data_IF_580515192399
#
_entry.id   IF_580515192399
#
_cell.length_a   1.000
_cell.length_b   1.000
_cell.length_c   1.000
_cell.angle_alpha   90.00
_cell.angle_beta   90.00
_cell.angle_gamma   90.00
#
_symmetry.space_group_name_H-M   'P 1'
#
loop_
_entity.id
_entity.type
_entity.pdbx_description
1 polymer ?
#
# COMPACT_ATOMS: atom_id res chain seq x y z
N UNK A 1 25.91 -46.59 7.92
CA UNK A 1 25.93 -46.83 9.00
C UNK A 1 26.29 -46.25 10.31
N UNK A 2 25.51 -44.99 10.85
CA UNK A 2 25.98 -44.46 11.18
C UNK A 2 24.85 -43.98 12.95
N UNK A 3 25.52 -44.80 14.16
CA UNK A 3 24.63 -44.53 15.11
C UNK A 3 24.11 -43.75 15.75
N UNK A 4 22.77 -43.66 15.94
CA UNK A 4 21.90 -42.29 16.99
C UNK A 4 22.41 -42.38 17.97
N UNK A 5 22.48 -40.88 18.81
CA UNK A 5 22.34 -40.34 20.10
C UNK A 5 21.08 -39.61 20.07
N UNK A 6 20.32 -40.13 20.55
CA UNK A 6 19.17 -39.47 21.46
C UNK A 6 19.76 -38.36 22.58
N UNK A 7 19.04 -37.07 22.36
CA UNK A 7 19.02 -36.72 23.60
C UNK A 7 17.83 -36.36 23.79
N UNK A 8 17.09 -36.46 25.28
CA UNK A 8 15.73 -35.69 25.84
C UNK A 8 15.96 -34.66 26.04
N UNK A 9 14.74 -33.32 25.91
CA UNK A 9 15.03 -32.05 26.38
C UNK A 9 13.70 -32.22 27.12
N UNK A 10 14.16 -31.97 28.68
CA UNK A 10 12.73 -31.65 29.64
C UNK A 10 11.97 -30.38 29.55
N UNK A 11 10.67 -30.30 29.87
CA UNK A 11 9.60 -29.46 29.36
C UNK A 11 9.61 -28.92 31.35
N UNK A 12 10.06 -27.45 31.36
CA UNK A 12 10.04 -26.86 32.63
C UNK A 12 8.67 -26.13 32.40
N UNK A 13 7.52 -25.86 33.19
CA UNK A 13 6.44 -25.62 33.25
C UNK A 13 6.79 -24.77 34.80
N UNK A 14 6.51 -23.34 34.70
CA UNK A 14 6.91 -22.66 35.67
C UNK A 14 5.32 -22.11 36.15
N UNK A 15 4.61 -22.57 37.26
CA UNK A 15 3.71 -22.19 37.78
C UNK A 15 3.73 -21.00 39.17
N UNK A 16 3.07 -19.63 38.88
CA UNK A 16 3.08 -18.80 39.66
C UNK A 16 1.77 -18.58 40.35
N UNK A 17 1.96 -18.75 41.93
CA UNK A 17 0.73 -18.74 42.62
C UNK A 17 0.74 -17.59 43.23
N UNK A 18 0.02 -16.40 43.49
CA UNK A 18 -0.33 -15.13 44.47
C UNK A 18 -0.90 -15.56 45.08
N UNK A 19 -1.15 -15.60 46.95
CA UNK A 19 -2.10 -15.67 47.69
C UNK A 19 -2.77 -14.40 48.41
N UNK A 20 -4.02 -14.66 48.76
CA UNK A 20 -4.93 -13.45 48.72
C UNK A 20 -4.57 -12.80 49.93
N UNK A 21 -5.64 -11.85 50.73
CA UNK A 21 -5.56 -11.19 51.89
C UNK A 21 -6.99 -10.67 52.21
N UNK A 22 -7.97 -11.27 52.48
CA UNK A 22 -9.32 -10.70 53.22
C UNK A 22 -9.19 -9.58 53.94
N UNK A 23 -10.24 -8.91 53.66
CA UNK A 23 -10.65 -7.73 54.62
C UNK A 23 -11.84 -7.08 54.85
N UNK A 24 -12.93 -7.80 55.57
CA UNK A 24 -14.15 -7.20 56.01
C UNK A 24 -15.10 -6.34 56.81
N UNK A 25 -15.30 -5.08 56.07
CA UNK A 25 -16.53 -4.67 57.35
C UNK A 25 -16.62 -2.79 57.78
N UNK A 26 -17.37 -2.48 58.25
CA UNK A 26 -18.29 -1.74 57.70
C UNK A 26 -18.80 -0.54 58.28
N UNK A 27 -19.46 0.85 57.66
CA UNK A 27 -19.84 1.77 58.14
C UNK A 27 -21.02 2.94 57.29
N UNK A 28 -22.23 3.17 57.41
CA UNK A 28 -22.85 4.14 56.57
C UNK A 28 -22.48 5.17 57.11
N UNK A 29 -22.53 6.27 56.62
CA UNK A 29 -23.61 7.62 56.65
C UNK A 29 -23.44 8.69 55.45
N UNK A 30 -24.63 9.16 54.86
CA UNK A 30 -24.74 10.16 54.62
C UNK A 30 -24.42 11.24 53.29
N UNK A 31 -24.95 11.66 52.40
CA UNK A 31 -25.33 12.35 51.63
C UNK A 31 -24.92 14.27 52.07
N UNK A 32 -24.58 14.81 51.29
CA UNK A 32 -25.76 15.56 50.47
C UNK A 32 -25.23 16.40 49.04
N UNK A 33 -26.15 16.19 48.21
CA UNK A 33 -26.05 17.17 46.82
C UNK A 33 -25.35 18.42 46.84
N UNK A 34 -24.44 18.80 46.04
CA UNK A 34 -23.92 20.12 45.31
C UNK A 34 -23.53 19.68 44.26
N UNK A 35 -24.52 20.18 43.11
CA UNK A 35 -24.19 20.33 41.67
C UNK A 35 -23.89 21.62 41.10
N UNK A 36 -22.80 21.90 40.38
CA UNK A 36 -22.75 23.12 39.49
C UNK A 36 -22.98 23.20 38.48
N UNK A 37 -23.80 23.69 37.41
CA UNK A 37 -23.69 24.36 36.27
C UNK A 37 -23.43 23.44 35.02
N UNK A 38 -24.68 23.37 34.08
CA UNK A 38 -24.94 23.23 33.04
C UNK A 38 -24.34 24.83 32.25
N UNK A 39 -23.11 24.62 31.87
CA UNK A 39 -23.37 25.57 30.32
C UNK A 39 -23.73 25.51 29.50
N UNK A 40 -24.82 26.23 29.21
CA UNK A 40 -25.34 26.02 27.50
C UNK A 40 -24.47 26.55 26.39
N UNK A 41 -24.25 25.49 25.90
CA UNK A 41 -23.80 25.85 24.16
C UNK A 41 -24.63 26.03 23.17
N UNK A 42 -24.33 27.33 22.87
CA UNK A 42 -25.34 27.58 21.30
C UNK A 42 -25.85 26.84 20.24
N UNK A 43 -27.25 26.36 20.10
CA UNK A 43 -27.53 26.12 18.90
C UNK A 43 -27.17 26.37 17.59
N UNK A 44 -27.06 24.95 16.99
CA UNK A 44 -26.44 25.22 15.98
C UNK A 44 -27.22 25.70 14.79
N UNK A 45 -27.17 27.13 14.03
CA UNK A 45 -27.68 27.77 13.00
C UNK A 45 -27.89 26.51 12.19
N UNK A 46 -29.65 26.65 11.82
CA UNK A 46 -29.83 25.85 10.37
C UNK A 46 -29.85 26.14 9.48
N UNK A 47 -29.80 25.53 8.17
CA UNK A 47 -29.05 25.78 6.80
C UNK A 47 -30.14 26.11 6.39
N UNK A 48 -30.19 27.50 5.73
CA UNK A 48 -30.87 28.09 4.87
C UNK A 48 -31.82 27.33 3.59
N UNK A 49 -32.75 26.93 3.45
CA UNK A 49 -33.33 26.36 2.61
C UNK A 49 -33.35 26.88 1.36
N UNK A 50 -33.23 26.60 0.17
CA UNK A 50 -33.03 27.13 -1.44
C UNK A 50 -34.69 28.02 -1.79
N UNK A 51 -34.68 29.10 -2.07
CA UNK A 51 -36.13 29.63 -2.58
C UNK A 51 -35.83 29.07 -4.08
N UNK A 52 -37.32 28.78 -4.42
CA UNK A 52 -37.18 27.92 -6.04
C UNK A 52 -37.10 29.07 -6.97
N UNK A 53 -36.73 29.56 -7.86
CA UNK A 53 -37.11 30.83 -9.09
C UNK A 53 -35.98 30.87 -9.75
N UNK A 54 -35.89 30.54 -10.94
CA UNK A 54 -35.44 31.12 -12.39
C UNK A 54 -34.57 29.94 -13.13
N UNK A 55 -35.31 29.67 -13.96
CA UNK A 55 -34.98 29.14 -15.30
C UNK A 55 -34.24 30.20 -16.11
N UNK A 56 -32.76 30.15 -16.72
CA UNK A 56 -32.15 30.80 -17.79
C UNK A 56 -32.70 30.31 -18.64
N UNK A 57 -33.04 31.56 -19.65
CA UNK A 57 -33.47 30.74 -21.32
C UNK A 57 -32.15 30.33 -21.97
N UNK A 58 -31.82 29.90 -22.35
CA UNK A 58 -30.92 28.99 -23.39
C UNK A 58 -31.75 29.15 -24.84
N UNK A 59 -30.96 30.23 -25.22
CA UNK A 59 -31.18 30.94 -26.70
C UNK A 59 -30.22 30.10 -27.58
N UNK A 60 -29.87 29.40 -28.45
CA UNK A 60 -28.98 28.40 -29.53
C UNK A 60 -29.14 29.74 -30.29
N UNK A 61 -27.57 30.23 -30.54
CA UNK A 61 -27.76 30.36 -31.86
C UNK A 61 -27.43 29.41 -33.06
N UNK A 62 -27.79 29.24 -33.99
CA UNK A 62 -27.48 28.19 -35.06
C UNK A 62 -26.64 29.07 -35.74
N UNK A 63 -25.77 28.40 -36.05
CA UNK A 63 -24.56 28.73 -36.70
C UNK A 63 -24.89 28.11 -38.33
N UNK A 64 -24.73 28.42 -39.66
CA UNK A 64 -25.15 27.53 -41.07
C UNK A 64 -24.16 27.11 -41.37
N UNK A 65 -24.13 25.67 -41.68
CA UNK A 65 -22.84 24.80 -42.12
C UNK A 65 -22.32 25.01 -43.71
N UNK A 66 -21.35 24.78 -44.00
CA UNK A 66 -20.96 24.00 -45.06
C UNK A 66 -19.93 23.06 -45.13
N UNK A 67 -20.02 21.92 -45.36
CA UNK A 67 -19.21 21.09 -46.31
C UNK A 67 -17.52 20.97 -46.32
N UNK A 68 -17.32 19.98 -45.93
CA UNK A 68 -16.09 19.44 -46.29
C UNK A 68 -15.10 17.81 -45.76
N UNK A 69 -16.26 17.41 -45.82
CA UNK A 69 -15.55 15.26 -45.85
C UNK A 69 -14.08 15.11 -46.28
N UNK A 70 -13.14 15.52 -45.39
CA UNK A 70 -11.39 15.16 -45.45
C UNK A 70 -11.59 13.98 -44.61
N UNK A 71 -11.16 12.74 -45.01
CA UNK A 71 -11.14 11.55 -44.23
C UNK A 71 -9.58 11.15 -43.98
N UNK A 72 -9.43 12.07 -42.67
CA UNK A 72 -8.18 11.44 -41.50
C UNK A 72 -7.98 10.24 -41.43
N UNK A 73 -7.13 9.56 -42.00
CA UNK A 73 -6.72 8.37 -41.13
C UNK A 73 -6.06 8.58 -39.42
N UNK A 74 -7.16 7.85 -38.86
CA UNK A 74 -6.87 7.56 -37.05
C UNK A 74 -5.51 7.18 -36.94
N UNK A 75 -4.66 8.37 -36.38
CA UNK A 75 -3.51 7.73 -35.75
C UNK A 75 -3.08 6.31 -34.87
N UNK A 76 -2.67 5.48 -35.61
CA UNK A 76 -2.41 4.21 -34.49
C UNK A 76 -1.72 4.27 -33.59
N UNK A 77 -1.68 3.77 -32.40
CA UNK A 77 -1.78 4.27 -30.87
C UNK A 77 0.08 4.23 -30.87
N UNK A 78 0.73 4.60 -30.09
CA UNK A 78 1.65 4.51 -30.54
C UNK A 78 2.07 4.31 -29.01
N UNK A 79 3.46 2.43 -29.21
CA UNK A 79 3.76 1.85 -28.24
C UNK A 79 4.07 2.81 -27.35
N UNK A 80 3.51 2.91 -26.12
CA UNK A 80 3.87 3.94 -25.06
C UNK A 80 5.39 2.85 -24.33
N UNK A 81 6.69 3.84 -25.14
CA UNK A 81 8.34 3.00 -24.72
C UNK A 81 7.99 3.69 -23.44
N UNK A 82 7.56 2.48 -22.36
CA UNK A 82 8.39 2.61 -21.08
C UNK A 82 9.73 3.07 -20.64
N UNK A 83 9.53 4.23 -19.60
CA UNK A 83 10.83 4.57 -19.41
C UNK A 83 12.42 3.63 -19.06
N UNK A 84 13.17 3.60 -19.87
CA UNK A 84 14.30 2.80 -19.55
C UNK A 84 14.93 2.32 -18.52
N UNK A 85 15.41 1.42 -17.70
CA UNK A 85 16.05 1.18 -16.09
C UNK A 85 16.79 2.69 -16.00
N UNK A 86 16.73 3.03 -14.98
CA UNK A 86 18.01 4.06 -14.73
C UNK A 86 19.47 3.35 -14.57
N UNK A 87 19.76 2.82 -16.22
CA UNK A 87 20.99 2.77 -16.24
C UNK A 87 22.06 3.85 -16.47
N UNK A 88 22.59 3.97 -15.90
CA UNK A 88 23.85 4.95 -16.09
C UNK A 88 24.14 6.58 -15.03
N UNK A 89 23.33 6.01 -13.94
CA UNK A 89 23.68 6.79 -12.68
C UNK A 89 24.49 7.26 -12.08
N UNK A 90 25.50 8.02 -12.24
CA UNK A 90 26.74 8.25 -11.72
C UNK A 90 26.16 9.13 -10.24
N UNK A 91 26.05 8.25 -8.56
CA UNK A 91 25.43 8.41 -7.57
C UNK A 91 26.01 10.34 -7.45
N UNK A 92 24.90 11.05 -7.08
CA UNK A 92 25.87 12.57 -6.93
C UNK A 92 26.20 13.11 -5.85
N UNK A 93 27.72 13.47 -5.54
CA UNK A 93 28.66 13.49 -4.53
C UNK A 93 27.95 14.01 -3.76
N UNK A 94 28.12 13.53 -1.96
CA UNK A 94 27.54 13.55 -0.98
C UNK A 94 26.14 12.82 -0.80
N UNK A 95 25.82 12.21 -1.21
CA UNK A 95 24.42 11.17 -1.23
C UNK A 95 24.94 10.38 -0.44
N UNK A 96 24.34 10.03 0.58
CA UNK A 96 24.53 9.75 1.98
C UNK A 96 24.52 7.95 1.54
N UNK A 97 25.17 6.31 1.69
CA UNK A 97 25.32 5.60 1.24
C UNK A 97 25.55 4.85 2.52
N UNK A 98 24.51 3.60 2.26
CA UNK A 98 24.25 2.49 3.48
C UNK A 98 24.95 1.35 2.46
N UNK A 99 24.96 0.40 3.43
CA UNK A 99 25.02 -0.88 2.91
C UNK A 99 24.48 -2.30 3.95
N UNK A 100 24.05 -3.58 3.66
CA UNK A 100 23.77 -4.23 4.12
C UNK A 100 22.76 -5.18 3.49
N UNK A 101 22.17 -5.87 4.48
CA UNK A 101 20.74 -7.09 3.98
C UNK A 101 19.39 -5.91 3.91
N UNK A 102 19.36 -5.65 2.85
CA UNK A 102 17.89 -4.37 2.70
C UNK A 102 16.72 -5.08 3.35
N UNK A 103 16.56 -6.51 3.44
CA UNK A 103 15.09 -7.35 3.90
C UNK A 103 15.59 -6.37 5.24
N UNK A 104 16.86 -6.65 5.56
CA UNK A 104 16.27 -6.91 7.51
C UNK A 104 16.88 -5.13 7.83
N UNK A 105 16.98 -4.18 6.79
CA UNK A 105 16.53 -2.97 6.96
C UNK A 105 15.56 -2.10 7.05
N UNK A 106 14.67 -2.93 6.14
CA UNK A 106 13.26 -2.79 5.72
C UNK A 106 12.02 -2.84 6.66
N UNK A 107 12.62 -3.99 7.44
CA UNK A 107 11.71 -4.46 8.47
C UNK A 107 11.98 -3.76 9.64
N UNK A 108 12.62 -2.76 9.73
CA UNK A 108 12.83 -1.55 10.84
C UNK A 108 12.01 -0.07 10.64
N UNK A 109 11.78 -0.41 9.40
CA UNK A 109 10.87 1.08 8.91
C UNK A 109 9.72 1.69 9.80
N UNK A 110 9.88 3.19 10.09
CA UNK A 110 9.32 3.90 11.08
C UNK A 110 7.72 3.78 11.07
N UNK A 111 7.20 2.95 11.48
CA UNK A 111 5.67 3.13 12.01
C UNK A 111 5.33 3.86 13.04
N UNK A 112 4.58 5.11 13.08
CA UNK A 112 3.98 5.98 14.33
C UNK A 112 2.87 4.81 14.72
N UNK A 113 2.87 4.58 16.37
CA UNK A 113 2.10 3.42 16.71
C UNK A 113 0.56 3.87 16.75
N UNK A 114 -0.32 2.99 17.05
CA UNK A 114 -1.80 3.24 17.22
C UNK A 114 -1.83 4.20 18.62
N UNK A 115 -3.01 5.36 18.24
CA UNK A 115 -3.10 5.96 19.01
C UNK A 115 -2.06 7.12 19.74
N UNK A 116 -1.13 7.36 18.86
CA UNK A 116 0.04 8.00 19.16
C UNK A 116 -0.24 9.28 19.28
N UNK A 117 -1.18 9.98 18.21
CA UNK A 117 -1.40 11.31 17.39
C UNK A 117 -0.15 11.77 16.83
N UNK A 118 0.52 10.45 16.17
CA UNK A 118 2.18 10.69 15.79
C UNK A 118 1.85 10.80 14.21
N UNK A 119 0.79 10.98 13.39
CA UNK A 119 0.49 10.85 12.05
C UNK A 119 0.30 12.30 11.76
N UNK A 120 1.00 13.34 10.87
CA UNK A 120 0.88 14.68 10.67
C UNK A 120 0.26 14.62 9.27
N UNK A 121 -0.51 15.14 8.86
CA UNK A 121 -1.32 15.20 7.47
C UNK A 121 -0.31 16.22 7.02
N UNK A 122 0.42 16.25 5.34
CA UNK A 122 0.95 16.96 4.61
C UNK A 122 -0.33 17.73 4.22
N UNK A 123 0.12 19.34 4.11
CA UNK A 123 -0.51 20.10 3.05
C UNK A 123 -0.02 19.78 2.27
N UNK A 124 -1.53 20.57 0.67
CA UNK A 124 -1.49 20.01 -0.59
C UNK A 124 -0.19 20.84 -1.42
N UNK A 125 0.40 21.65 -0.99
CA UNK A 125 2.06 22.27 -1.07
C UNK A 125 2.84 21.00 -0.73
N UNK A 126 3.10 20.48 0.50
CA UNK A 126 3.89 19.53 0.03
C UNK A 126 3.71 18.41 -0.12
N UNK A 127 2.50 17.91 -0.51
CA UNK A 127 2.08 16.75 -0.91
C UNK A 127 2.72 17.02 -2.85
N UNK A 128 2.50 18.31 -3.79
CA UNK A 128 2.69 18.76 -5.14
C UNK A 128 3.99 18.64 -4.76
N UNK A 129 4.55 19.26 -3.62
CA UNK A 129 6.46 19.50 -3.74
C UNK A 129 7.29 17.78 -3.91
N UNK A 130 6.15 16.91 -2.68
CA UNK A 130 6.79 15.78 -3.18
C UNK A 130 6.73 14.70 -4.35
N UNK A 131 5.17 14.75 -4.68
CA UNK A 131 5.07 14.05 -6.04
C UNK A 131 5.82 14.87 -7.28
N UNK A 132 6.00 16.15 -7.30
CA UNK A 132 7.64 16.02 -8.04
C UNK A 132 8.51 15.63 -7.75
N UNK A 133 8.76 16.14 -6.63
CA UNK A 133 10.66 15.50 -6.66
C UNK A 133 10.43 14.04 -6.63
N UNK A 134 9.48 13.07 -6.17
CA UNK A 134 9.72 12.14 -6.50
C UNK A 134 9.84 11.27 -7.87
N UNK A 135 8.57 12.03 -8.63
CA UNK A 135 8.54 11.97 -10.31
C UNK A 135 9.82 12.32 -10.78
N UNK A 136 10.64 13.15 -10.30
CA UNK A 136 11.83 13.85 -11.17
C UNK A 136 13.10 12.54 -9.99
N UNK A 137 13.13 11.68 -9.17
CA UNK A 137 13.66 10.56 -8.64
C UNK A 137 13.32 9.36 -9.55
N UNK A 138 12.52 9.26 -9.52
CA UNK A 138 11.98 7.98 -10.78
C UNK A 138 12.57 7.99 -12.08
N UNK A 139 12.62 9.64 -12.93
CA UNK A 139 12.70 9.46 -14.15
C UNK A 139 13.93 9.95 -14.68
N UNK A 140 14.75 10.39 -13.37
CA UNK A 140 15.70 11.20 -13.54
C UNK A 140 17.32 10.46 -12.97
N UNK A 141 16.54 9.91 -11.89
CA UNK A 141 17.91 8.75 -11.03
C UNK A 141 17.94 10.44 -9.55
N UNK A 142 18.84 9.91 -8.78
CA UNK A 142 19.55 10.49 -7.67
C UNK A 142 20.13 12.32 -8.23
N UNK A 143 19.57 13.57 -7.76
CA UNK A 143 20.57 14.56 -7.56
C UNK A 143 20.86 15.34 -6.39
N UNK A 144 21.92 16.19 -6.48
CA UNK A 144 21.57 17.19 -5.29
C UNK A 144 20.27 18.21 -4.74
N UNK A 145 19.87 18.17 -6.33
CA UNK A 145 18.27 18.78 -5.92
C UNK A 145 17.53 18.29 -5.51
N UNK A 146 17.06 16.65 -5.61
CA UNK A 146 16.13 15.78 -5.26
C UNK A 146 16.69 15.59 -3.74
N UNK A 147 17.70 15.35 -3.22
CA UNK A 147 18.18 15.79 -1.93
C UNK A 147 18.03 16.91 -0.98
N UNK A 148 18.13 17.74 -1.72
CA UNK A 148 17.79 18.94 -0.87
C UNK A 148 16.01 19.31 -0.93
N UNK A 149 15.19 18.84 -1.62
CA UNK A 149 13.86 19.02 -2.00
C UNK A 149 13.28 17.99 -1.08
N UNK A 150 13.78 16.70 -0.81
CA UNK A 150 13.16 16.06 -0.06
C UNK A 150 13.47 15.82 1.45
N UNK A 151 14.90 16.89 1.83
CA UNK A 151 15.69 17.73 3.30
C UNK A 151 14.18 18.50 4.09
N UNK A 152 13.82 19.15 2.80
CA UNK A 152 12.96 20.42 3.16
C UNK A 152 11.62 19.73 3.09
N UNK A 153 11.17 18.34 2.92
CA UNK A 153 9.99 18.17 2.87
C UNK A 153 10.52 16.98 4.37
N UNK A 154 11.24 17.21 4.90
CA UNK A 154 11.68 15.94 6.28
C UNK A 154 11.80 14.62 5.94
N UNK A 155 12.19 14.54 4.83
CA UNK A 155 12.52 13.12 3.71
C UNK A 155 14.18 13.20 4.15
N UNK A 156 15.22 11.91 4.18
CA UNK A 156 16.17 11.58 4.08
C UNK A 156 16.28 10.86 2.36
N UNK A 157 17.01 11.22 1.57
CA UNK A 157 17.61 10.23 0.66
C UNK A 157 18.97 9.77 0.90
N UNK A 158 18.84 8.14 0.50
CA UNK A 158 20.82 7.51 0.44
C UNK A 158 20.43 6.76 -0.35
N UNK A 159 21.72 6.83 -1.02
CA UNK A 159 21.60 4.98 -1.60
C UNK A 159 21.93 3.66 -1.13
N UNK A 160 21.57 3.13 -1.06
CA UNK A 160 21.84 1.47 -0.18
C UNK A 160 22.20 0.16 -1.15
N UNK A 161 23.39 -0.51 -0.85
CA UNK A 161 23.65 -1.41 -1.41
C UNK A 161 23.32 -2.81 -0.88
N UNK A 162 22.81 -3.26 -1.66
CA UNK A 162 22.11 -4.93 -0.35
C UNK A 162 23.15 -6.31 -0.81
N UNK A 163 23.90 -6.45 0.00
CA UNK A 163 24.99 -6.89 -0.04
C UNK A 163 25.04 -8.82 -0.29
N UNK A 164 23.18 -8.79 0.01
CA UNK A 164 22.65 -10.49 -0.24
C UNK A 164 22.21 -10.72 -1.83
N UNK A 165 22.04 -9.39 -2.50
CA UNK A 165 21.43 -9.26 -4.27
C UNK A 165 22.54 -9.13 -4.87
N UNK A 166 23.48 -8.08 -4.25
CA UNK A 166 24.21 -7.53 -5.52
C UNK A 166 23.75 -6.05 -5.70
N UNK A 167 22.30 -5.86 -5.55
CA UNK A 167 21.47 -4.88 -6.46
C UNK A 167 21.83 -3.43 -5.60
N UNK A 168 21.75 -2.47 -6.22
CA UNK A 168 21.95 -1.02 -5.35
C UNK A 168 20.62 -0.46 -5.40
N UNK A 169 19.81 0.41 -4.54
CA UNK A 169 18.69 0.81 -3.79
C UNK A 169 18.52 2.15 -3.75
N UNK A 170 17.65 2.93 -3.69
CA UNK A 170 17.40 4.47 -3.43
C UNK A 170 16.19 4.26 -2.35
N UNK A 171 16.68 5.08 -1.22
CA UNK A 171 16.18 4.74 -0.01
C UNK A 171 16.02 6.35 0.49
N UNK A 172 14.29 6.37 0.65
CA UNK A 172 13.64 7.83 1.08
C UNK A 172 12.92 7.39 1.98
N UNK A 173 13.70 7.87 3.52
CA UNK A 173 13.10 7.77 4.77
C UNK A 173 11.95 9.23 5.29
N UNK A 174 11.08 8.89 6.14
CA UNK A 174 10.62 9.67 6.65
C UNK A 174 11.56 10.12 8.06
N UNK A 175 12.26 11.52 7.92
CA UNK A 175 13.07 11.59 9.45
C UNK A 175 12.88 12.76 10.64
N UNK A 176 13.06 13.28 11.25
CA UNK A 176 12.83 14.59 12.48
C UNK A 176 12.65 15.86 12.00
N UNK A 177 11.16 16.21 12.08
CA UNK A 177 10.45 15.70 13.10
C UNK A 177 9.43 14.54 12.60
N UNK A 178 9.56 13.35 12.83
CA UNK A 178 9.01 11.92 12.67
C UNK A 178 7.62 12.12 12.49
N UNK A 179 6.96 12.31 11.12
CA UNK A 179 4.92 12.52 11.11
C UNK A 179 4.56 11.35 10.42
N UNK A 180 5.05 10.23 10.37
CA UNK A 180 4.27 9.62 9.62
C UNK A 180 4.60 9.36 8.33
N UNK A 181 5.43 10.12 7.35
CA UNK A 181 5.70 10.16 6.04
C UNK A 181 6.06 8.78 5.20
N UNK A 182 6.61 7.75 6.19
CA UNK A 182 6.38 6.37 5.37
C UNK A 182 7.89 6.66 4.78
N UNK A 183 7.97 5.53 4.36
CA UNK A 183 9.18 4.77 3.37
C UNK A 183 9.46 4.21 2.40
N UNK A 184 10.31 4.88 1.20
CA UNK A 184 9.93 4.45 -0.35
C UNK A 184 11.20 3.93 -0.56
N UNK A 185 11.07 2.93 -1.14
CA UNK A 185 12.43 2.14 -1.64
C UNK A 185 12.32 2.67 -3.11
N UNK A 186 13.21 2.27 -4.35
CA UNK A 186 13.41 2.59 -5.85
C UNK A 186 14.64 1.17 -6.25
N UNK A 187 14.21 0.32 -6.62
CA UNK A 187 15.31 -0.38 -7.50
C UNK A 187 16.34 0.36 -8.68
N UNK A 188 17.41 0.03 -8.40
CA UNK A 188 18.27 1.11 -9.72
C UNK A 188 18.09 -0.32 -10.77
N UNK A 189 17.69 -1.17 -10.63
CA UNK A 189 18.07 -2.28 -11.27
C UNK A 189 16.73 -3.14 -11.46
N UNK A 190 15.88 -2.65 -11.51
CA UNK A 190 14.26 -3.89 -11.90
C UNK A 190 14.16 -4.46 -12.56
N UNK A 191 13.65 -5.78 -12.46
CA UNK A 191 13.37 -6.66 -13.43
C UNK A 191 11.95 -7.15 -13.78
N UNK A 192 11.03 -6.67 -13.03
CA UNK A 192 9.43 -5.94 -13.00
C UNK A 192 8.94 -4.70 -13.60
N UNK A 193 8.14 -4.51 -14.35
CA UNK A 193 7.39 -3.63 -14.47
C UNK A 193 6.23 -3.34 -13.12
N UNK A 194 6.37 -3.32 -11.70
CA UNK A 194 5.87 -3.90 -10.53
C UNK A 194 6.25 -2.97 -9.58
N UNK A 195 5.71 -2.62 -8.45
CA UNK A 195 5.79 -2.03 -7.57
C UNK A 195 4.92 -2.92 -6.25
N UNK A 196 5.37 -2.52 -4.88
CA UNK A 196 4.52 -3.12 -4.17
C UNK A 196 4.65 -1.70 -3.16
N UNK A 197 2.96 -2.17 -2.33
CA UNK A 197 2.47 -1.57 -1.65
C UNK A 197 2.51 -2.24 -0.10
N UNK A 198 2.73 -1.90 1.16
CA UNK A 198 2.42 -2.30 2.64
C UNK A 198 1.31 -0.65 3.38
N UNK A 199 0.53 -0.44 2.84
CA UNK A 199 -0.53 0.16 3.67
C UNK A 199 -0.67 0.38 4.79
N UNK A 200 -0.68 -1.16 5.47
CA UNK A 200 -0.54 -1.43 7.05
C UNK A 200 0.60 -2.67 7.54
N UNK A 201 1.51 -2.12 6.92
CA UNK A 201 2.86 -2.79 7.55
C UNK A 201 2.91 -3.27 9.40
N UNK A 202 2.58 -2.14 9.98
CA UNK A 202 2.31 -2.93 11.13
C UNK A 202 1.17 -3.20 11.76
N UNK A 203 -0.07 -2.96 11.30
CA UNK A 203 -1.66 -3.01 11.44
C UNK A 203 -2.04 -4.45 10.63
N UNK A 204 -1.11 -5.26 10.04
CA UNK A 204 -1.64 -6.20 9.46
C UNK A 204 0.11 -6.68 9.27
N UNK A 205 -0.13 -7.48 10.49
CA UNK A 205 1.16 -8.00 11.37
C UNK A 205 1.96 -9.05 9.89
N UNK A 206 3.27 -8.93 9.72
CA UNK A 206 4.01 -9.80 8.52
C UNK A 206 3.93 -9.20 7.47
N UNK A 207 3.19 -7.88 6.92
CA UNK A 207 2.93 -7.30 5.80
C UNK A 207 4.28 -6.15 5.15
N UNK A 208 4.82 -6.01 6.47
CA UNK A 208 6.11 -5.12 6.43
C UNK A 208 7.14 -6.28 5.85
N UNK A 209 7.11 -7.39 6.57
CA UNK A 209 8.55 -8.32 6.00
C UNK A 209 8.21 -9.67 4.99
N UNK A 210 7.05 -8.99 4.46
CA UNK A 210 6.88 -9.59 3.36
C UNK A 210 6.98 -9.10 1.83
N UNK A 211 6.71 -7.75 2.44
CA UNK A 211 6.78 -6.62 1.43
C UNK A 211 8.30 -6.61 0.93
N UNK A 212 9.14 -6.59 2.18
CA UNK A 212 10.44 -6.26 2.22
C UNK A 212 11.04 -7.81 1.25
N UNK A 213 10.53 -8.81 1.75
CA UNK A 213 11.28 -9.90 1.02
C UNK A 213 10.71 -10.03 -0.43
N UNK A 214 9.61 -9.37 -0.99
CA UNK A 214 8.93 -9.79 -2.32
C UNK A 214 9.55 -8.95 -3.25
N UNK A 215 9.92 -7.24 -2.51
CA UNK A 215 10.79 -6.35 -3.25
C UNK A 215 12.16 -7.10 -4.29
N UNK A 216 13.05 -7.70 -2.95
CA UNK A 216 14.12 -8.24 -3.40
C UNK A 216 14.25 -9.40 -4.32
N UNK A 217 12.74 -9.97 -3.70
CA UNK A 217 12.89 -11.23 -4.52
C UNK A 217 12.34 -11.47 -6.04
N UNK A 218 11.73 -10.44 -5.88
CA UNK A 218 10.81 -10.04 -7.46
C UNK A 218 11.74 -9.14 -8.46
N UNK A 219 12.33 -8.68 -8.01
CA UNK A 219 13.35 -7.15 -8.44
C UNK A 219 12.44 -6.20 -8.75
N UNK A 220 11.23 -6.62 -7.95
CA UNK A 220 9.97 -5.06 -8.38
C UNK A 220 10.99 -3.46 -8.68
N UNK A 221 10.19 -2.74 -8.93
CA UNK A 221 10.73 -1.04 -9.15
C UNK A 221 10.69 -0.63 -7.65
N UNK A 222 9.86 -0.60 -7.00
CA UNK A 222 9.50 0.20 -5.78
C UNK A 222 8.97 -0.69 -5.02
N UNK A 223 9.04 -0.35 -3.63
CA UNK A 223 7.92 -0.82 -2.37
C UNK A 223 7.73 0.29 -1.99
N UNK A 224 6.64 0.94 -1.58
CA UNK A 224 5.91 2.35 -0.83
C UNK A 224 5.64 1.22 0.44
N UNK A 225 6.10 1.31 1.84
CA UNK A 225 5.61 1.17 3.36
C UNK A 225 5.20 2.27 3.59
N UNK A 226 4.27 2.45 4.71
CA UNK A 226 3.33 3.09 5.17
C UNK A 226 4.02 3.74 6.50
N UNK A 227 3.91 5.28 6.93
CA UNK A 227 4.80 6.53 8.15
C UNK A 227 3.70 5.93 9.24
N UNK A 228 3.05 4.88 9.12
CA UNK A 228 1.70 5.52 10.22
C UNK A 228 1.01 4.20 10.15
N UNK A 229 0.85 3.51 11.63
CA UNK A 229 -0.43 2.70 12.29
C UNK A 229 -1.79 3.07 11.44
N UNK A 230 -2.83 1.97 11.08
CA UNK A 230 -4.05 2.93 10.31
C UNK A 230 -4.60 3.95 11.15
N UNK A 231 -4.47 3.06 12.96
CA UNK A 231 -5.30 3.74 13.83
C UNK A 231 -4.21 4.94 14.71
N UNK A 232 -3.44 5.09 14.36
CA UNK A 232 -2.15 6.13 14.95
C UNK A 232 -2.69 7.79 15.23
N UNK A 233 -3.95 7.67 14.36
CA UNK A 233 -4.67 9.44 14.66
C UNK A 233 -6.27 9.13 15.31
N UNK A 234 -7.07 10.20 15.42
CA UNK A 234 -8.28 9.99 15.90
C UNK A 234 -9.21 10.78 14.68
N UNK A 235 -8.34 11.58 14.46
CA UNK A 235 -9.17 12.16 13.08
C UNK A 235 -9.62 11.27 11.61
N UNK A 236 -10.81 11.19 11.50
CA UNK A 236 -11.67 10.27 10.28
C UNK A 236 -11.50 10.67 9.27
N UNK A 237 -11.46 9.98 8.39
CA UNK A 237 -10.70 9.97 6.70
C UNK A 237 -12.36 10.13 6.46
N UNK A 238 -11.83 11.78 5.29
CA UNK A 238 -13.42 11.94 4.89
C UNK A 238 -13.98 10.84 3.30
N UNK A 239 -13.04 10.42 3.09
CA UNK A 239 -12.70 9.59 2.29
C UNK A 239 -14.17 8.46 2.30
N UNK A 240 -14.64 7.66 1.27
CA UNK A 240 -15.65 6.81 0.84
C UNK A 240 -15.30 4.96 1.69
N UNK A 241 -15.58 4.82 2.95
CA UNK A 241 -15.75 3.50 3.60
C UNK A 241 -15.66 3.44 4.56
N UNK A 242 -16.03 2.61 5.46
CA UNK A 242 -16.71 2.14 6.45
C UNK A 242 -15.55 1.07 7.45
N UNK A 243 -15.44 1.41 8.28
CA UNK A 243 -14.55 0.14 9.20
C UNK A 243 -14.78 0.21 10.55
N UNK A 244 -14.56 -0.24 11.56
CA UNK A 244 -14.58 -0.36 13.35
C UNK A 244 -12.67 -1.35 13.78
N UNK A 245 -12.32 -0.93 12.68
CA UNK A 245 -10.54 -1.79 13.44
C UNK A 245 -10.29 -0.67 14.44
N UNK A 246 -10.57 0.40 14.17
CA UNK A 246 -9.68 1.57 15.37
C UNK A 246 -10.69 2.04 16.27
N UNK A 247 -11.41 1.29 16.90
CA UNK A 247 -12.45 0.99 18.45
C UNK A 247 -13.95 2.30 17.84
N UNK A 248 -13.83 2.75 16.86
CA UNK A 248 -14.38 3.73 16.32
C UNK A 248 -14.90 3.63 14.54
N UNK A 249 -16.35 4.06 14.34
CA UNK A 249 -16.93 3.84 13.31
C UNK A 249 -15.94 4.76 12.19
N UNK A 250 -15.42 4.26 11.12
CA UNK A 250 -15.09 5.18 9.73
C UNK A 250 -13.90 4.81 9.59
N UNK A 251 -12.98 5.18 8.70
CA UNK A 251 -11.38 5.32 8.47
C UNK A 251 -10.95 6.35 9.04
N UNK A 252 -9.29 6.25 9.10
CA UNK A 252 -8.95 7.09 9.53
C UNK A 252 -7.94 8.28 8.35
N UNK A 253 -7.49 9.56 8.81
CA UNK A 253 -6.65 9.81 7.95
C UNK A 253 -4.95 9.69 7.91
N UNK A 254 -5.12 8.67 9.11
CA UNK A 254 -3.26 7.69 9.29
C UNK A 254 -3.48 6.55 8.71
N UNK A 255 -4.90 6.15 7.98
CA UNK A 255 -5.15 4.90 7.31
C UNK A 255 -4.08 5.07 5.95
N UNK A 256 -2.97 5.11 5.25
CA UNK A 256 -2.58 4.48 3.96
C UNK A 256 -3.49 4.66 2.73
N UNK A 257 -3.82 3.43 2.69
CA UNK A 257 -4.75 2.91 1.71
C UNK A 257 -6.31 3.65 1.54
N UNK A 258 -6.85 4.51 3.08
CA UNK A 258 -8.17 4.77 3.05
C UNK A 258 -7.79 6.60 3.00
N UNK A 259 -7.13 7.14 2.94
CA UNK A 259 -6.93 8.42 2.55
C UNK A 259 -6.13 8.86 1.39
N UNK A 260 -6.56 9.71 1.05
CA UNK A 260 -5.93 10.28 -0.39
C UNK A 260 -4.62 11.17 -0.38
N UNK A 261 -4.72 11.81 0.69
CA UNK A 261 -3.69 13.27 1.47
C UNK A 261 -2.84 12.75 1.74
N UNK A 262 -2.03 11.96 1.52
CA UNK A 262 -0.99 11.22 2.72
C UNK A 262 0.34 11.04 1.38
N UNK A 263 1.68 10.98 1.83
CA UNK A 263 2.73 10.82 0.79
C UNK A 263 2.91 9.43 0.35
N UNK A 264 2.16 8.43 1.09
CA UNK A 264 2.31 7.10 0.35
C UNK A 264 1.23 7.46 -1.23
N UNK A 265 0.53 7.51 -1.14
CA UNK A 265 -0.69 7.92 -2.21
C UNK A 265 0.29 8.85 -3.39
N UNK A 266 1.07 9.75 -2.90
CA UNK A 266 1.81 11.05 -3.70
C UNK A 266 2.82 9.92 -4.60
N UNK A 267 3.32 9.34 -3.45
CA UNK A 267 4.45 8.22 -4.28
C UNK A 267 3.53 7.21 -5.20
N UNK A 268 2.42 6.79 -4.79
CA UNK A 268 2.00 6.01 -5.80
C UNK A 268 1.87 6.51 -6.76
N UNK A 269 0.79 7.82 -6.82
CA UNK A 269 0.93 8.71 -8.11
C UNK A 269 2.18 9.50 -8.69
N UNK A 270 2.99 9.39 -8.33
CA UNK A 270 4.28 9.64 -9.07
C UNK A 270 4.98 8.09 -9.78
N UNK A 271 4.79 7.09 -9.01
CA UNK A 271 5.22 5.89 -9.88
C UNK A 271 4.16 5.68 -11.00
N UNK A 272 2.52 5.96 -10.46
CA UNK A 272 1.58 5.54 -11.80
C UNK A 272 2.12 6.50 -13.31
N UNK A 273 2.09 7.70 -12.89
CA UNK A 273 2.58 8.81 -13.86
C UNK A 273 3.53 8.41 -14.97
N UNK A 274 4.90 7.78 -13.76
CA UNK A 274 6.34 7.67 -14.53
C UNK A 274 6.30 6.08 -15.37
N UNK A 275 5.18 5.20 -14.65
CA UNK A 275 5.65 3.78 -14.91
C UNK A 275 3.63 3.68 -15.92
N UNK A 276 3.17 4.00 -16.63
CA UNK A 276 1.37 4.04 -16.90
C UNK A 276 0.96 2.77 -17.03
N UNK A 277 2.35 1.84 -17.75
CA UNK A 277 1.76 0.40 -17.48
C UNK A 277 2.03 -0.78 -16.08
N UNK A 278 2.77 -0.33 -15.73
CA UNK A 278 3.24 -0.96 -14.24
C UNK A 278 2.19 -1.17 -13.18
N UNK A 279 2.37 -2.87 -12.66
CA UNK A 279 1.68 -3.13 -11.81
C UNK A 279 1.75 -2.72 -10.44
N UNK A 280 1.03 -2.19 -9.77
CA UNK A 280 0.84 -1.83 -8.09
C UNK A 280 0.08 -3.22 -7.41
N UNK A 281 0.89 -3.31 -6.48
CA UNK A 281 0.19 -4.51 -5.67
C UNK A 281 0.56 -4.37 -3.95
N UNK A 282 -1.39 -4.12 -3.83
CA UNK A 282 -1.38 -3.14 -2.52
C UNK A 282 -1.56 -4.79 -1.33
N UNK A 283 -0.63 -5.18 -0.57
CA UNK A 283 -0.60 -6.43 0.38
C UNK A 283 -0.99 -5.91 1.55
N UNK A 284 -2.26 -6.57 1.76
CA UNK A 284 -2.66 -6.43 2.97
C UNK A 284 -3.05 -7.98 4.02
N UNK A 285 -3.65 -7.71 5.40
CA UNK A 285 -3.72 -9.12 6.02
C UNK A 285 -5.09 -8.88 7.02
N UNK A 286 -5.92 -9.85 6.64
CA UNK A 286 -7.35 -10.37 6.97
C UNK A 286 -7.01 -11.44 8.62
N UNK A 287 -8.00 -10.87 9.53
CA UNK A 287 -8.21 -12.25 10.44
C UNK A 287 -9.00 -13.02 9.36
N UNK A 288 -8.97 -14.63 9.85
CA UNK A 288 -9.41 -15.88 9.67
C UNK A 288 -10.65 -15.66 10.59
N UNK A 289 -11.75 -16.18 9.77
CA UNK A 289 -13.11 -16.60 10.55
C UNK A 289 -12.45 -18.25 10.99
N UNK A 290 -12.32 -18.61 11.45
CA UNK A 290 -12.10 -20.10 12.62
C UNK A 290 -12.50 -20.99 11.44
N UNK A 291 -13.66 -20.89 10.47
CA UNK A 291 -14.24 -22.01 9.75
C UNK A 291 -13.82 -21.55 7.93
N UNK A 292 -13.30 -19.96 8.10
CA UNK A 292 -13.60 -19.31 6.64
C UNK A 292 -12.74 -20.22 5.45
N UNK A 293 -13.05 -20.88 4.73
CA UNK A 293 -12.73 -20.69 3.62
C UNK A 293 -11.22 -20.35 2.94
N UNK A 294 -11.08 -18.57 3.40
CA UNK A 294 -10.15 -18.06 2.66
C UNK A 294 -8.79 -18.21 2.67
N UNK A 295 -7.48 -18.96 1.81
CA UNK A 295 -6.36 -18.47 2.45
C UNK A 295 -5.95 -16.90 1.66
N UNK A 296 -6.74 -16.28 1.09
CA UNK A 296 -6.64 -15.22 0.38
C UNK A 296 -7.82 -14.90 -0.58
N UNK A 297 -7.69 -13.33 -0.42
CA UNK A 297 -8.99 -12.27 -1.46
C UNK A 297 -7.96 -11.63 -2.27
N UNK A 298 -8.17 -12.16 -3.84
CA UNK A 298 -7.76 -11.38 -4.44
C UNK A 298 -8.60 -10.79 -5.39
N UNK A 299 -8.04 -9.21 -5.89
CA UNK A 299 -9.18 -8.94 -6.03
C UNK A 299 -8.29 -7.37 -7.19
N UNK A 300 -9.04 -6.78 -8.49
CA UNK A 300 -8.34 -5.90 -9.07
C UNK A 300 -8.69 -3.70 -8.18
N UNK A 301 -9.08 -3.93 -7.27
CA UNK A 301 -9.61 -3.16 -6.56
C UNK A 301 -11.14 -2.32 -6.86
N UNK A 302 -11.97 -3.26 -7.47
CA UNK A 302 -13.14 -3.30 -7.81
C UNK A 302 -14.05 -4.89 -7.27
N UNK A 303 -15.06 -5.01 -7.49
CA UNK A 303 -15.94 -6.75 -6.73
C UNK A 303 -16.87 -6.58 -8.08
N UNK A 304 -16.63 -6.38 -9.78
CA UNK A 304 -17.05 -6.60 -11.00
C UNK A 304 -16.20 -8.01 -11.47
N UNK A 305 -17.29 -8.46 -11.39
CA UNK A 305 -16.77 -9.72 -12.19
C UNK A 305 -15.71 -9.75 -13.66
N UNK A 306 -14.77 -10.13 -14.04
CA UNK A 306 -13.80 -10.00 -14.88
C UNK A 306 -12.95 -11.35 -15.37
N UNK A 307 -13.98 -12.25 -15.64
CA UNK A 307 -12.93 -13.28 -15.93
C UNK A 307 -11.42 -12.90 -16.94
N UNK A 308 -10.27 -13.66 -16.48
CA UNK A 308 -9.34 -13.53 -17.17
C UNK A 308 -8.45 -12.19 -16.60
N UNK A 309 -9.19 -11.57 -15.79
CA UNK A 309 -8.15 -9.93 -15.16
C UNK A 309 -6.99 -10.41 -14.41
N UNK A 310 -6.12 -9.89 -14.26
CA UNK A 310 -4.68 -9.55 -13.76
C UNK A 310 -4.87 -10.44 -12.28
N UNK A 311 -6.07 -10.28 -11.70
CA UNK A 311 -6.20 -10.49 -9.62
C UNK A 311 -7.08 -11.92 -10.49
N UNK A 312 -7.72 -12.82 -11.16
CA UNK A 312 -7.67 -13.84 -11.42
C UNK A 312 -6.88 -14.25 -12.42
N UNK A 313 -5.48 -14.16 -12.61
CA UNK A 313 -4.50 -15.02 -12.84
C UNK A 313 -3.83 -14.72 -11.45
N UNK A 314 -3.69 -13.75 -10.88
CA UNK A 314 -2.58 -14.47 -9.26
C UNK A 314 -3.54 -14.97 -8.20
N UNK A 315 -4.77 -15.21 -8.26
CA UNK A 315 -5.68 -16.00 -7.86
C UNK A 315 -5.49 -17.63 -8.20
N UNK A 316 -5.51 -17.94 -9.34
CA UNK A 316 -4.95 -19.05 -9.84
C UNK A 316 -3.67 -19.58 -9.86
N UNK A 317 -2.75 -18.31 -10.29
CA UNK A 317 -1.33 -18.78 -9.62
C UNK A 317 -0.89 -19.06 -8.40
N UNK A 318 -2.02 -18.47 -6.99
CA UNK A 318 -1.82 -18.42 -5.60
C UNK A 318 -2.13 -20.37 -5.11
N UNK A 319 -3.14 -20.48 -6.01
CA UNK A 319 -3.94 -21.72 -5.87
C UNK A 319 -3.27 -22.95 -6.75
N UNK A 320 -2.24 -23.13 -7.46
CA UNK A 320 -1.26 -23.92 -8.24
C UNK A 320 -0.17 -24.27 -6.75
N UNK A 321 0.46 -22.90 -6.26
CA UNK A 321 1.57 -22.60 -5.46
C UNK A 321 1.56 -23.12 -4.06
N UNK A 322 0.42 -23.08 -3.72
CA UNK A 322 -0.01 -23.02 -1.78
C UNK A 322 0.12 -24.57 -1.85
N UNK A 323 0.90 -24.97 -0.64
CA UNK A 323 0.26 -26.13 -0.12
C UNK A 323 -0.45 -27.23 0.37
N UNK A 324 -0.69 -27.85 0.39
CA UNK A 324 -1.94 -28.28 0.06
C UNK A 324 -2.74 -27.89 1.71
N UNK A 325 -4.32 -27.83 1.55
CA UNK A 325 -4.24 -26.63 2.93
C UNK A 325 -6.19 -26.67 2.84
N UNK A 326 -7.01 -27.04 3.27
CA UNK A 326 -8.47 -26.44 3.64
C UNK A 326 -8.86 -25.71 2.96
N UNK A 327 -7.86 -24.36 3.05
CA UNK A 327 -8.28 -22.78 2.34
C UNK A 327 -7.67 -22.65 0.96
N UNK A 328 -8.25 -21.76 0.01
CA UNK A 328 -7.96 -21.66 -0.91
C UNK A 328 -8.16 -20.36 -0.98
N UNK A 329 -7.16 -19.72 -2.45
CA UNK A 329 -7.48 -18.53 -2.89
C UNK A 329 -8.84 -18.20 -3.33
N UNK A 330 -9.42 -16.99 -3.41
CA UNK A 330 -10.75 -16.69 -4.03
C UNK A 330 -10.43 -15.35 -4.81
N UNK A 331 -11.03 -15.03 -5.55
CA UNK A 331 -11.03 -13.52 -6.23
C UNK A 331 -12.50 -12.96 -6.30
N UNK A 332 -12.89 -11.66 -6.25
CA UNK A 332 -13.31 -10.48 -6.01
C UNK A 332 -13.82 -10.53 -7.68
N UNK A 333 -13.31 -11.26 -8.32
CA UNK A 333 -13.68 -10.42 -9.99
C UNK A 333 -13.70 -12.00 -10.81
N UNK A 334 -13.91 -13.20 -9.82
CA UNK A 334 -14.04 -14.67 -10.60
C UNK A 334 -15.35 -14.84 -10.47
N UNK A 335 -15.73 -14.97 -11.48
CA UNK A 335 -17.40 -15.29 -11.74
C UNK A 335 -17.69 -16.74 -10.70
N UNK A 336 -17.06 -17.62 -11.30
CA UNK A 336 -16.85 -18.86 -9.82
C UNK A 336 -16.92 -18.88 -8.89
N UNK A 337 -16.53 -17.62 -7.86
CA UNK A 337 -15.59 -17.55 -6.80
C UNK A 337 -17.04 -16.38 -5.59
N UNK A 338 -17.82 -15.93 -6.97
CA UNK A 338 -19.35 -15.29 -6.36
C UNK A 338 -19.69 -16.14 -5.11
N UNK A 339 -19.91 -15.27 -4.29
CA UNK A 339 -20.48 -15.41 -2.65
C UNK A 339 -20.13 -16.82 -1.77
N UNK A 340 -18.54 -16.75 -2.38
CA UNK A 340 -18.10 -18.28 -1.74
C UNK A 340 -17.08 -17.78 -0.66
N UNK A 341 -16.55 -16.16 -0.52
CA UNK A 341 -15.48 -15.66 0.34
C UNK A 341 -16.29 -14.22 0.77
N UNK A 342 -15.27 -13.81 1.51
CA UNK A 342 -15.79 -12.54 1.95
C UNK A 342 -15.64 -11.22 0.91
N UNK A 343 -16.39 -10.14 1.01
CA UNK A 343 -16.31 -9.30 0.03
C UNK A 343 -14.68 -8.11 0.39
N UNK A 344 -13.39 -8.50 0.78
CA UNK A 344 -12.60 -7.83 0.91
C UNK A 344 -11.58 -7.62 -0.42
N UNK A 345 -12.82 -6.34 -1.08
CA UNK A 345 -12.40 -6.72 -2.62
C UNK A 345 -11.26 -5.25 -3.17
N UNK A 346 -11.07 -4.70 -1.76
CA UNK A 346 -10.21 -3.03 -1.89
C UNK A 346 -10.78 -2.28 -2.42
N UNK A 347 -12.57 -2.01 -2.71
CA UNK A 347 -12.95 -1.10 -3.03
C UNK A 347 -13.59 0.35 -2.74
N UNK A 348 -12.76 0.35 -1.88
CA UNK A 348 -11.99 1.83 -0.91
C UNK A 348 -10.46 1.96 -1.30
N UNK A 349 -9.84 1.38 -1.40
CA UNK A 349 -8.73 1.39 -1.50
C UNK A 349 -8.46 2.25 -2.50
N UNK A 350 -8.10 3.70 -2.03
CA UNK A 350 -7.33 4.68 -2.82
C UNK A 350 -6.23 4.42 -3.82
N UNK A 351 -5.50 4.02 -3.80
CA UNK A 351 -4.47 4.41 -5.03
C UNK A 351 -5.17 2.44 -6.15
N UNK A 352 -6.02 1.68 -5.62
CA UNK A 352 -7.19 1.09 -6.64
C UNK A 352 -7.70 1.69 -7.34
N UNK A 353 -9.13 3.60 -6.72
CA UNK A 353 -9.22 4.01 -7.92
C UNK A 353 -8.35 4.33 -8.29
N UNK A 354 -7.42 5.45 -7.96
CA UNK A 354 -6.75 5.94 -8.75
C UNK A 354 -6.56 5.01 -9.94
N UNK A 355 -5.64 4.08 -10.08
CA UNK A 355 -5.19 3.40 -10.41
C UNK A 355 -6.37 2.66 -12.41
N UNK A 356 -7.67 2.83 -11.35
CA UNK A 356 -8.83 2.54 -12.54
C UNK A 356 -9.68 3.42 -12.64
N UNK A 357 -9.09 4.51 -12.65
CA UNK A 357 -9.36 6.02 -13.19
C UNK A 357 -10.95 6.63 -12.90
N UNK A 358 -10.87 6.59 -11.02
CA UNK A 358 -11.93 7.16 -10.65
C UNK A 358 -12.04 8.68 -10.54
N UNK A 359 -12.38 9.32 -11.09
CA UNK A 359 -12.56 11.00 -11.06
C UNK A 359 -12.29 11.76 -9.62
N UNK A 360 -12.64 11.09 -8.74
CA UNK A 360 -11.72 11.17 -7.07
C UNK A 360 -12.05 10.26 -6.37
N UNK A 361 -11.00 9.79 -5.90
CA UNK A 361 -10.36 8.48 -5.53
C UNK A 361 -10.85 8.30 -4.36
N UNK A 362 -11.02 9.33 -3.33
CA UNK A 362 -11.67 9.44 -2.12
C UNK A 362 -12.84 9.27 -1.57
N UNK A 363 -13.44 9.48 -3.28
CA UNK A 363 -14.88 9.20 -2.72
C UNK A 363 -15.95 8.17 -3.78
N UNK A 364 -15.43 8.38 -5.15
CA UNK A 364 -15.79 7.80 -6.16
C UNK A 364 -15.42 6.89 -6.45
N UNK A 365 -15.98 5.97 -7.16
CA UNK A 365 -15.63 4.57 -6.96
C UNK A 365 -15.21 4.38 -8.70
N UNK A 366 -14.12 3.61 -9.27
CA UNK A 366 -13.83 3.79 -10.86
C UNK A 366 -14.76 3.03 -11.70
N UNK A 367 -15.06 4.12 -12.85
CA UNK A 367 -15.60 3.05 -13.79
C UNK A 367 -15.35 1.84 -14.52
N UNK A 368 -14.09 1.42 -15.08
CA UNK A 368 -13.93 -0.04 -14.80
C UNK A 368 -12.14 -0.57 -14.23
N UNK A 369 -12.27 -1.27 -13.82
CA UNK A 369 -10.64 -1.61 -13.59
C UNK A 369 -9.87 -1.63 -14.80
N UNK A 370 -8.17 -1.82 -14.48
CA UNK A 370 -7.40 -1.50 -15.56
C UNK A 370 -6.45 -2.73 -16.06
N UNK A 371 -6.82 -3.33 -14.86
CA UNK A 371 -5.50 -4.75 -14.96
C UNK A 371 -4.11 -4.00 -14.87
N UNK A 372 -4.10 -2.71 -13.67
CA UNK A 372 -2.74 -2.01 -12.98
C UNK A 372 -2.92 -1.90 -11.34
N UNK A 373 -3.75 -2.36 -10.91
CA UNK A 373 -3.82 -2.66 -9.83
C UNK A 373 -4.28 -3.89 -9.23
N UNK A 374 -3.40 -4.72 -7.92
CA UNK A 374 -3.69 -5.46 -7.49
C UNK A 374 -3.84 -5.61 -6.04
N UNK A 375 -5.02 -5.78 -5.39
CA UNK A 375 -5.11 -6.02 -4.02
C UNK A 375 -4.96 -7.58 -3.10
N UNK A 376 -4.18 -7.35 -2.42
CA UNK A 376 -4.23 -8.89 -1.96
C UNK A 376 -4.42 -8.73 -0.66
N UNK A 377 -6.12 -9.52 0.29
CA UNK A 377 -6.10 -9.89 1.69
C UNK A 377 -5.92 -11.24 1.76
N UNK A 378 -5.33 -11.83 2.56
CA UNK A 378 -4.53 -12.84 3.49
C UNK A 378 -4.43 -13.24 4.61
N UNK A 379 -4.21 -14.59 4.99
CA UNK A 379 -3.97 -14.78 5.95
C UNK A 379 -2.43 -14.86 6.73
N UNK A 380 -2.41 -14.61 7.78
CA UNK A 380 -1.14 -15.00 8.43
C UNK A 380 0.22 -15.86 7.92
N UNK A 381 -0.78 -17.03 7.57
CA UNK A 381 0.23 -18.10 7.34
C UNK A 381 1.17 -17.41 5.77
N UNK A 382 0.29 -16.60 5.11
CA UNK A 382 0.77 -16.39 3.62
C UNK A 382 1.79 -15.49 3.54
N UNK A 383 1.69 -14.33 4.99
CA UNK A 383 2.07 -13.34 5.08
C UNK A 383 4.03 -13.14 5.81
N UNK A 384 4.32 -14.63 6.22
CA UNK A 384 4.74 -15.21 6.98
C UNK A 384 6.59 -15.95 6.03
N UNK A 385 7.33 -16.19 6.34
CA UNK A 385 8.67 -17.20 6.06
C UNK A 385 8.12 -18.80 5.53
N UNK A 386 8.31 -19.23 4.64
CA UNK A 386 8.60 -20.80 4.30
C UNK A 386 7.23 -20.72 3.40
N UNK A 387 6.89 -22.10 3.21
CA UNK A 387 6.29 -22.78 1.56
C UNK A 387 5.36 -21.80 1.31
N UNK A 388 4.52 -21.12 2.41
CA UNK A 388 2.85 -20.64 2.09
C UNK A 388 3.29 -19.08 1.59
N UNK A 389 4.31 -18.48 2.07
CA UNK A 389 5.14 -17.20 2.05
C UNK A 389 5.18 -16.92 0.28
N UNK A 390 6.64 -18.26 0.31
CA UNK A 390 7.44 -18.57 -1.17
C UNK A 390 6.21 -18.37 -2.55
N UNK A 391 4.61 -19.17 -2.01
CA UNK A 391 3.66 -19.53 -3.15
C UNK A 391 3.19 -18.09 -3.37
N UNK A 392 3.06 -17.07 -1.99
CA UNK A 392 2.93 -15.48 -3.02
C UNK A 392 4.30 -14.97 -3.56
N UNK A 393 5.22 -15.13 -3.73
CA UNK A 393 6.30 -14.62 -4.39
C UNK A 393 6.44 -15.41 -5.63
N UNK A 394 6.01 -16.53 -5.55
CA UNK A 394 5.71 -17.10 -6.78
C UNK A 394 4.94 -16.97 -7.50
N UNK A 395 3.58 -16.89 -7.13
CA UNK A 395 1.90 -16.74 -7.86
C UNK A 395 2.85 -14.69 -8.44
N UNK A 396 3.28 -14.31 -7.70
CA UNK A 396 3.20 -12.87 -8.56
C UNK A 396 4.28 -12.69 -9.20
N UNK A 397 5.27 -13.50 -9.53
CA UNK A 397 6.83 -13.53 -10.31
C UNK A 397 5.79 -14.21 -11.61
N UNK A 398 4.79 -15.42 -11.33
CA UNK A 398 3.99 -15.53 -12.81
C UNK A 398 2.79 -14.95 -13.31
N UNK A 399 2.21 -14.00 -12.32
CA UNK A 399 1.69 -13.21 -12.79
C UNK A 399 1.95 -11.79 -13.33
N UNK A 400 3.27 -11.14 -13.01
CA UNK A 400 3.84 -10.18 -13.42
C UNK A 400 5.24 -10.58 -14.34
N UNK A 401 5.31 -10.39 -15.28
CA UNK A 401 6.39 -11.18 -16.50
C UNK A 401 7.66 -10.39 -16.03
N UNK A 402 8.96 -11.01 -16.04
CA UNK A 402 10.21 -10.18 -16.51
C UNK A 402 10.14 -9.32 -17.44
N UNK A 403 9.78 -7.58 -17.93
CA UNK A 403 9.65 -6.86 -18.36
C UNK A 403 11.20 -6.23 -18.93
N UNK A 404 12.01 -6.49 -17.87
CA UNK A 404 13.44 -5.36 -17.16
C UNK A 404 13.98 -6.07 -17.40
N UNK A 405 15.49 -5.34 -17.17
CA UNK A 405 16.67 -6.22 -17.66
C UNK A 405 17.20 -6.45 -16.11
N UNK A 406 16.66 -6.11 -14.99
CA UNK A 406 17.53 -6.65 -13.48
C UNK A 406 16.77 -7.94 -13.03
N UNK A 407 17.44 -7.89 -12.10
CA UNK A 407 17.42 -9.56 -11.15
C UNK A 407 16.42 -9.60 -10.82
N UNK A 408 15.80 -10.96 -10.59
CA UNK A 408 14.70 -11.39 -9.94
C UNK A 408 14.51 -12.86 -10.15
N UNK A 409 13.21 -13.59 -9.24
CA UNK A 409 13.19 -14.44 -9.14
C UNK A 409 12.27 -15.48 -10.86
N UNK A 410 13.08 -15.80 -11.25
CA UNK A 410 12.43 -16.57 -12.59
C UNK A 410 13.06 -15.58 -13.97
N UNK A 411 13.91 -14.46 -13.60
CA UNK A 411 14.20 -13.61 -14.34
C UNK A 411 15.40 -13.72 -15.73
N UNK A 412 15.67 -14.23 -17.20
CA UNK A 412 17.33 -14.54 -17.14
C UNK A 412 18.29 -13.30 -16.66
N UNK A 413 19.38 -13.76 -16.14
CA UNK A 413 20.37 -12.76 -15.82
C UNK A 413 21.13 -12.38 -17.09
N UNK A 414 20.35 -10.81 -17.10
CA UNK A 414 21.54 -9.81 -18.27
C UNK A 414 22.73 -9.76 -17.96
N UNK A 415 23.72 -9.95 -18.16
CA UNK A 415 24.78 -9.27 -17.86
C UNK A 415 25.03 -8.02 -17.90
N UNK A 416 24.53 -7.39 -16.74
CA UNK A 416 24.31 -6.16 -16.59
C UNK A 416 25.60 -5.51 -16.84
N UNK A 417 26.30 -4.60 -18.02
CA UNK A 417 27.14 -4.05 -17.93
C UNK A 417 27.63 -2.56 -17.00
N UNK A 418 26.45 -2.26 -16.60
CA UNK A 418 26.27 -1.18 -15.87
C UNK A 418 24.94 -0.83 -14.80
N UNK A 419 25.16 -1.63 -13.95
CA UNK A 419 24.47 -1.90 -12.51
C UNK A 419 25.31 -1.03 -11.47
N UNK A 420 24.61 0.27 -12.06
CA UNK A 420 24.98 1.34 -10.56
C UNK A 420 25.49 0.40 -8.99
N UNK A 421 26.49 0.50 -8.54
CA UNK A 421 27.16 -0.03 -7.58
C UNK A 421 27.38 1.26 -6.74
#
# INVERSE_FOLDING_TARGET
MTSFIKRTLATSLAILSVAGCSGSGPGSSDAPSHAPGAVESPAPSAPSQPQPGRTPDTSTPTLPGQDAEEETASPTPSEGSTPSPLAGCGLPAGLPSEKGSLRTWLRKANITSPGSEGFREPSGTELAAFERAFGALLSTGPSAESVRDFAQLGFTLSSYSDEDSGNGWLVLSDTNPKRGGGTFVVNLSPARDLWLETPHADSDEGTLSQGAEQLVALGARALLITGSNRCAGTAVSPCSGTTQVCGTSGQRVSDAAHYANNFFTAAHRALRDTFPDGVAVSVHGMDVAEDGPEAAVVSDGTSKDRAGSLSVRLRDALNQHLPPSPRRVFSCNAPGDSGKHRLLCGTTNVQGRIDNGAGDACYSDPPAATDRFLHLEQTSALRGTGPSGDAVIQALADTVPCSLPGNGLGCPAVASATACR
#
